data_IF_356742323979
#
_entry.id   IF_356742323979
#
_cell.length_a   1.000
_cell.length_b   1.000
_cell.length_c   1.000
_cell.angle_alpha   90.00
_cell.angle_beta   90.00
_cell.angle_gamma   90.00
#
_symmetry.space_group_name_H-M   'P 1'
#
loop_
_entity.id
_entity.type
_entity.pdbx_description
1 polymer ?
#
# COMPACT_ATOMS: atom_id res chain seq x y z
N UNK A 1 11.94 19.41 22.90
CA UNK A 1 11.34 18.49 22.21
C UNK A 1 11.92 19.16 20.53
N UNK A 2 13.21 17.43 20.39
CA UNK A 2 13.65 17.40 18.94
C UNK A 2 12.57 17.32 18.29
N UNK A 3 11.98 17.89 17.68
CA UNK A 3 11.24 17.34 16.23
C UNK A 3 11.68 16.75 15.10
N UNK A 4 12.51 15.57 15.43
CA UNK A 4 12.97 14.63 14.25
C UNK A 4 12.17 15.09 13.00
N UNK A 5 12.82 16.12 12.06
CA UNK A 5 12.09 16.20 10.92
C UNK A 5 11.97 14.80 10.24
N UNK A 6 11.16 14.36 9.90
CA UNK A 6 11.16 13.02 9.13
C UNK A 6 10.91 13.57 7.49
N UNK A 7 11.60 12.67 6.94
CA UNK A 7 11.86 13.46 5.35
C UNK A 7 10.52 13.14 5.01
N UNK A 8 9.44 13.74 4.43
CA UNK A 8 8.45 13.79 3.71
C UNK A 8 8.31 12.68 2.60
N UNK A 9 7.68 11.48 2.76
CA UNK A 9 7.28 10.75 1.35
C UNK A 9 5.53 10.02 1.29
N UNK A 10 5.80 10.26 0.01
CA UNK A 10 4.59 9.37 -1.06
C UNK A 10 5.29 7.61 -1.38
N UNK A 11 3.79 7.07 -0.79
CA UNK A 11 3.97 6.08 -1.05
C UNK A 11 2.49 5.10 -1.55
N UNK A 12 2.98 4.13 -3.09
CA UNK A 12 2.18 3.39 -3.56
C UNK A 12 1.28 2.32 -2.67
N UNK A 13 0.48 1.86 -2.55
CA UNK A 13 0.79 0.55 -2.74
C UNK A 13 0.16 -0.57 -3.66
N UNK A 14 0.45 -0.94 -4.56
CA UNK A 14 0.07 -1.86 -5.76
C UNK A 14 0.52 -3.58 -5.61
N UNK A 15 -0.27 -3.95 -6.40
CA UNK A 15 -0.27 -5.24 -7.15
C UNK A 15 -1.20 -5.84 -8.14
N UNK A 16 -1.04 -5.98 -9.35
CA UNK A 16 -2.17 -6.70 -10.50
C UNK A 16 -2.67 -7.82 -10.11
N UNK A 17 -3.36 -8.05 -9.04
CA UNK A 17 -4.37 -9.09 -8.78
C UNK A 17 -5.38 -8.29 -7.55
N UNK A 18 -6.36 -8.51 -8.43
CA UNK A 18 -7.62 -8.03 -6.99
C UNK A 18 -7.67 -9.16 -5.71
N UNK A 19 -8.26 -8.71 -4.70
CA UNK A 19 -8.30 -9.24 -3.06
C UNK A 19 -7.36 -9.47 -2.69
N UNK A 20 -6.20 -9.33 -2.63
CA UNK A 20 -4.56 -9.11 -1.74
C UNK A 20 -4.74 -8.66 -0.60
N UNK A 21 -5.48 -7.80 -0.21
CA UNK A 21 -5.76 -6.75 0.96
C UNK A 21 -5.25 -5.42 0.55
N UNK A 22 -5.00 -5.22 -0.26
CA UNK A 22 -4.77 -3.52 -1.23
C UNK A 22 -4.69 -2.04 -0.16
N UNK A 23 -6.19 -2.25 -1.10
CA UNK A 23 -6.97 -1.28 0.32
C UNK A 23 -6.99 -1.34 1.83
N UNK A 24 -7.06 -2.40 2.37
CA UNK A 24 -6.68 -2.82 3.76
C UNK A 24 -4.90 -2.62 4.39
N UNK A 25 -4.35 -3.08 3.48
CA UNK A 25 -2.87 -2.36 3.86
C UNK A 25 -2.86 -0.83 3.77
N UNK A 26 -2.99 -0.28 2.59
CA UNK A 26 -2.65 0.94 2.64
C UNK A 26 -3.36 1.94 3.72
N UNK A 27 -5.10 1.88 3.91
CA UNK A 27 -5.29 2.35 5.08
C UNK A 27 -4.97 1.90 6.86
N UNK A 28 -4.51 1.16 6.92
CA UNK A 28 -3.79 0.91 8.27
C UNK A 28 -2.33 1.07 8.20
N UNK A 29 -1.84 1.32 6.66
CA UNK A 29 -0.62 1.65 6.77
C UNK A 29 -0.59 3.35 6.87
N UNK A 30 -1.58 3.93 5.75
CA UNK A 30 -1.98 5.40 6.64
C UNK A 30 -2.37 5.92 8.23
N UNK A 31 -2.99 4.82 8.65
CA UNK A 31 -3.45 4.97 10.32
C UNK A 31 -2.21 5.03 10.82
N UNK A 32 -1.23 4.32 10.58
CA UNK A 32 -0.10 3.91 11.25
C UNK A 32 1.10 5.19 11.12
N UNK A 33 1.04 5.97 10.15
CA UNK A 33 1.88 7.21 9.42
C UNK A 33 0.95 8.66 10.36
N UNK A 34 -0.04 8.46 10.27
CA UNK A 34 -0.92 9.27 11.54
C UNK A 34 -0.54 9.39 12.59
N UNK A 35 0.32 8.58 13.38
CA UNK A 35 0.82 8.74 14.54
C UNK A 35 2.25 9.42 14.54
N UNK A 36 2.80 9.45 13.10
CA UNK A 36 4.25 9.63 12.61
C UNK A 36 4.11 11.04 12.44
N UNK A 37 2.93 11.22 11.83
CA UNK A 37 2.72 13.43 10.69
C UNK A 37 1.84 13.33 10.44
N UNK A 38 1.66 14.30 9.36
CA UNK A 38 0.19 14.95 9.13
C UNK A 38 0.21 13.84 7.69
N UNK A 39 -1.02 12.88 7.48
CA UNK A 39 -1.34 12.29 6.44
C UNK A 39 -2.54 11.91 5.96
N UNK A 40 -2.27 11.89 4.39
CA UNK A 40 -3.10 12.05 3.50
C UNK A 40 -3.59 10.46 2.47
N UNK A 41 -4.55 9.50 2.94
CA UNK A 41 -4.63 8.56 2.10
C UNK A 41 -5.39 9.06 1.06
N UNK A 42 -4.70 8.41 -0.63
CA UNK A 42 -5.71 8.94 -1.36
C UNK A 42 -6.16 7.23 -2.23
N UNK A 43 -7.94 7.32 -2.40
CA UNK A 43 -8.05 5.84 -2.98
C UNK A 43 -8.40 6.50 -4.19
N UNK A 44 -7.25 5.89 -4.99
CA UNK A 44 -7.56 5.60 -6.03
C UNK A 44 -7.60 4.64 -7.26
N UNK A 45 -8.52 3.58 -6.59
CA UNK A 45 -8.96 2.55 -7.51
C UNK A 45 -10.52 2.79 -7.85
N UNK A 46 -10.93 3.23 -8.57
CA UNK A 46 -12.45 3.34 -9.43
C UNK A 46 -13.41 2.50 -8.51
N UNK A 47 -13.38 1.37 -8.03
CA UNK A 47 -14.15 0.30 -6.93
C UNK A 47 -14.90 1.25 -5.88
N UNK A 48 -13.62 2.29 -5.35
CA UNK A 48 -13.77 3.18 -4.05
C UNK A 48 -13.91 1.96 -2.79
N UNK A 49 -13.33 1.22 -2.82
CA UNK A 49 -13.54 0.12 -1.73
C UNK A 49 -12.49 0.55 -0.10
N UNK A 50 -11.93 1.04 -0.76
CA UNK A 50 -10.99 1.75 0.84
C UNK A 50 -12.02 3.43 1.04
N UNK A 51 -12.50 3.71 0.25
CA UNK A 51 -13.57 5.21 0.46
C UNK A 51 -15.13 5.27 1.26
N UNK A 52 -15.74 4.43 0.43
CA UNK A 52 -17.04 3.34 0.80
C UNK A 52 -16.31 2.73 2.63
N UNK A 53 -15.74 1.78 2.60
CA UNK A 53 -15.22 0.98 3.90
C UNK A 53 -14.57 1.98 4.73
N UNK A 54 -14.36 3.57 4.44
CA UNK A 54 -14.48 4.57 5.83
C UNK A 54 -15.50 5.05 5.90
N UNK A 55 -16.57 4.98 5.21
CA UNK A 55 -18.24 5.47 5.67
C UNK A 55 -17.90 6.55 4.92
N UNK A 56 -18.01 7.24 3.60
CA UNK A 56 -17.60 8.26 3.10
C UNK A 56 -18.20 8.16 1.54
N UNK A 57 -19.72 7.18 1.07
CA UNK A 57 -20.10 6.65 0.25
C UNK A 57 -20.57 8.45 -0.54
N UNK A 58 -20.61 9.26 0.04
CA UNK A 58 -21.21 10.44 -0.17
C UNK A 58 -20.38 11.27 -1.03
N UNK A 59 -18.93 10.86 -0.24
CA UNK A 59 -18.06 11.54 -1.29
C UNK A 59 -18.06 10.46 -2.79
N UNK A 60 -17.90 9.58 -2.44
CA UNK A 60 -17.97 8.83 -3.54
C UNK A 60 -18.52 9.06 -4.95
N UNK A 61 -19.87 9.55 -4.40
CA UNK A 61 -20.85 9.92 -5.51
C UNK A 61 -20.99 11.46 -5.54
N UNK A 62 -20.36 12.12 -5.12
CA UNK A 62 -19.84 13.95 -5.07
C UNK A 62 -19.43 14.20 -6.92
N UNK A 63 -20.43 15.47 -6.51
CA UNK A 63 -20.15 16.19 -8.20
C UNK A 63 -18.97 16.29 -8.68
N UNK A 64 -18.36 16.73 -7.50
CA UNK A 64 -16.47 16.82 -8.03
C UNK A 64 -15.83 15.99 -7.31
N UNK A 65 -15.02 15.60 -8.52
CA UNK A 65 -13.98 14.36 -8.90
C UNK A 65 -12.35 14.70 -9.23
N UNK A 66 -11.68 13.66 -8.85
CA UNK A 66 -10.11 13.69 -8.72
C UNK A 66 -9.86 14.53 -10.51
N UNK A 67 -10.79 14.23 -11.43
CA UNK A 67 -10.57 14.84 -12.94
C UNK A 67 -10.77 16.53 -12.70
N UNK A 68 -11.68 17.11 -11.93
CA UNK A 68 -12.07 18.05 -11.92
C UNK A 68 -10.55 19.42 -11.57
N UNK A 69 -9.93 18.65 -10.81
CA UNK A 69 -8.46 18.53 -10.01
C UNK A 69 -7.03 19.16 -10.93
N UNK A 70 -7.29 17.61 -11.72
CA UNK A 70 -6.28 17.21 -12.43
C UNK A 70 -6.10 17.11 -14.24
N UNK A 71 -7.48 17.44 -14.38
CA UNK A 71 -7.99 17.40 -15.91
C UNK A 71 -8.18 19.19 -15.78
N UNK A 72 -9.35 19.26 -15.46
CA UNK A 72 -10.10 20.76 -15.89
C UNK A 72 -9.51 21.80 -15.22
N UNK A 73 -9.00 21.34 -13.85
CA UNK A 73 -8.19 22.18 -13.37
C UNK A 73 -9.46 24.01 -12.87
N UNK A 74 -10.50 23.52 -12.65
CA UNK A 74 -11.65 23.93 -11.87
C UNK A 74 -11.80 23.95 -10.21
N UNK A 75 -11.67 22.76 -9.79
CA UNK A 75 -11.39 22.40 -8.34
C UNK A 75 -9.92 22.40 -8.01
N UNK A 76 -9.46 22.48 -6.34
CA UNK A 76 -8.47 22.32 -5.92
C UNK A 76 -8.37 21.14 -4.75
N UNK A 77 -7.15 20.47 -4.45
CA UNK A 77 -6.81 19.53 -3.51
C UNK A 77 -8.01 19.43 -2.92
N UNK A 78 -8.09 20.80 -2.11
CA UNK A 78 -9.09 21.78 -0.90
C UNK A 78 -9.98 20.65 -1.30
N UNK A 79 -10.70 21.11 -2.13
CA UNK A 79 -12.60 20.84 -2.38
C UNK A 79 -12.67 19.39 -2.38
N UNK A 80 -11.86 18.44 -2.71
CA UNK A 80 -11.89 16.79 -2.26
C UNK A 80 -11.54 16.38 -1.16
N UNK A 81 -10.38 16.82 -0.58
CA UNK A 81 -10.23 16.52 0.72
C UNK A 81 -11.26 16.29 1.86
N UNK A 82 -10.93 15.51 2.50
CA UNK A 82 -11.95 15.30 3.82
C UNK A 82 -11.14 14.72 4.92
N UNK A 83 -11.44 15.93 5.52
CA UNK A 83 -10.70 15.20 7.16
C UNK A 83 -11.03 13.92 7.77
N UNK A 84 -10.72 13.40 8.39
CA UNK A 84 -11.16 11.93 8.88
C UNK A 84 -11.20 12.11 10.75
N UNK A 85 -11.72 10.80 11.46
CA UNK A 85 -11.89 10.80 12.74
C UNK A 85 -10.40 10.23 12.98
N UNK A 86 -9.63 9.56 11.93
CA UNK A 86 -8.74 8.67 11.91
C UNK A 86 -7.09 9.10 11.91
N UNK A 87 -6.96 10.15 11.76
CA UNK A 87 -5.50 10.98 12.30
C UNK A 87 -5.09 11.24 10.95
N UNK A 88 -5.15 10.99 9.73
CA UNK A 88 -5.53 11.07 8.35
C UNK A 88 -6.74 11.49 7.93
N UNK A 89 -6.33 12.61 6.48
CA UNK A 89 -7.08 13.21 5.72
C UNK A 89 -7.04 12.20 4.42
N UNK A 90 -8.41 12.07 3.98
CA UNK A 90 -8.90 11.09 2.68
C UNK A 90 -9.41 11.97 1.54
N UNK A 91 -8.50 11.90 0.16
CA UNK A 91 -8.65 12.20 -0.77
C UNK A 91 -9.57 10.95 -1.51
N UNK A 92 -10.84 10.76 -1.47
CA UNK A 92 -11.77 9.91 -1.97
C UNK A 92 -11.67 9.44 -3.58
N UNK A 93 -12.31 8.03 -3.43
CA UNK A 93 -12.27 7.96 -5.11
C UNK A 93 -13.73 7.93 -4.99
N UNK A 94 -13.94 8.28 -6.77
CA UNK A 94 -14.80 8.40 -7.03
C UNK A 94 -15.89 7.54 -8.14
N UNK A 95 -16.91 7.44 -7.93
CA UNK A 95 -18.04 6.79 -9.28
C UNK A 95 -17.53 6.89 -10.76
N UNK A 96 -16.96 8.39 -11.30
CA UNK A 96 -16.46 8.70 -12.32
C UNK A 96 -15.18 8.80 -12.71
N UNK A 97 -14.71 7.92 -11.50
CA UNK A 97 -13.13 7.49 -11.63
C UNK A 97 -12.61 6.77 -12.61
N UNK A 98 -13.06 5.74 -13.57
CA UNK A 98 -12.94 5.25 -14.92
C UNK A 98 -12.79 6.06 -15.97
N UNK A 99 -14.02 6.74 -16.05
CA UNK A 99 -13.51 8.03 -17.00
C UNK A 99 -12.35 9.00 -16.75
N UNK A 100 -12.20 9.55 -15.72
CA UNK A 100 -11.08 10.48 -14.93
C UNK A 100 -9.86 9.48 -16.11
N UNK A 101 -9.50 7.93 -15.62
CA UNK A 101 -8.58 7.17 -16.39
C UNK A 101 -8.58 7.42 -17.83
N UNK A 102 -10.00 7.07 -18.42
CA UNK A 102 -9.93 6.94 -19.89
C UNK A 102 -9.20 8.51 -20.40
N UNK A 103 -9.42 9.87 -19.88
CA UNK A 103 -9.64 10.87 -20.22
C UNK A 103 -7.55 11.37 -19.83
N UNK A 104 -7.43 10.64 -18.83
CA UNK A 104 -5.97 11.14 -18.24
C UNK A 104 -4.95 10.09 -19.62
N UNK A 105 -5.23 9.24 -20.02
CA UNK A 105 -4.44 8.33 -21.16
C UNK A 105 -4.52 9.38 -22.72
N UNK A 106 -5.39 10.43 -23.17
CA UNK A 106 -5.32 10.94 -23.94
C UNK A 106 -5.03 12.70 -23.71
N UNK A 107 -4.44 12.77 -22.21
CA UNK A 107 -4.04 14.14 -22.37
C UNK A 107 -2.35 14.00 -22.40
N UNK A 108 -2.27 15.35 -22.12
CA UNK A 108 -1.01 15.56 -22.33
C UNK A 108 0.07 15.72 -21.08
N UNK A 109 0.81 14.69 -20.84
CA UNK A 109 1.41 15.05 -20.04
C UNK A 109 0.51 13.67 -18.86
N UNK A 110 -0.48 13.41 -19.36
CA UNK A 110 -1.76 12.81 -18.68
C UNK A 110 -0.98 11.56 -17.15
N UNK A 111 -0.12 11.08 -17.31
CA UNK A 111 0.61 10.53 -16.18
C UNK A 111 1.01 11.08 -14.69
N UNK A 112 1.58 12.47 -15.06
CA UNK A 112 1.80 13.04 -14.39
C UNK A 112 0.58 14.32 -13.71
N UNK A 113 -0.22 13.87 -13.95
CA UNK A 113 -0.94 15.07 -13.24
C UNK A 113 -1.74 14.64 -11.59
N UNK A 114 -1.85 13.43 -11.23
CA UNK A 114 -1.51 13.34 -9.54
C UNK A 114 -0.13 13.80 -9.18
N UNK A 115 0.77 13.61 -9.52
CA UNK A 115 1.91 14.14 -9.04
C UNK A 115 1.66 15.81 -9.30
N UNK A 116 1.91 16.68 -9.87
CA UNK A 116 1.61 17.88 -10.44
C UNK A 116 0.53 18.55 -9.57
N UNK A 117 -0.50 18.01 -9.72
CA UNK A 117 -1.34 18.88 -9.05
C UNK A 117 -2.17 17.95 -7.64
N UNK A 118 -1.67 16.86 -6.94
CA UNK A 118 -1.77 16.63 -5.76
C UNK A 118 -0.55 16.47 -4.81
N UNK A 119 0.92 15.72 -5.31
CA UNK A 119 2.06 15.57 -4.60
C UNK A 119 2.03 16.87 -4.43
N UNK A 120 3.08 17.35 -5.57
CA UNK A 120 3.92 18.49 -5.61
C UNK A 120 3.18 19.51 -4.32
N UNK A 121 2.27 20.08 -4.40
CA UNK A 121 1.54 21.38 -3.62
C UNK A 121 0.95 20.37 -2.12
N UNK A 122 1.28 19.23 -1.51
CA UNK A 122 0.83 19.11 -0.67
C UNK A 122 1.75 18.37 0.10
N UNK A 123 3.09 17.49 -0.45
CA UNK A 123 3.89 16.61 0.13
C UNK A 123 5.03 17.95 0.88
N UNK A 124 5.59 17.40 2.28
CA UNK A 124 6.54 18.30 2.93
C UNK A 124 5.86 20.00 3.39
N UNK A 125 4.62 20.16 2.42
CA UNK A 125 4.17 21.94 3.20
C UNK A 125 2.85 21.48 3.68
N UNK A 126 2.24 20.10 3.28
CA UNK A 126 0.35 20.26 4.00
C UNK A 126 1.02 18.70 4.77
N UNK A 127 1.12 17.64 4.15
CA UNK A 127 1.42 16.66 4.79
C UNK A 127 2.83 15.64 5.14
N UNK A 128 3.23 15.24 5.91
CA UNK A 128 4.32 14.46 5.98
C UNK A 128 4.62 13.16 5.11
N UNK A 129 2.92 12.62 5.01
CA UNK A 129 2.77 11.02 4.34
C UNK A 129 1.68 11.51 2.89
N UNK A 130 2.16 10.67 2.26
CA UNK A 130 0.83 10.37 1.48
C UNK A 130 1.25 9.05 0.88
N UNK A 131 -0.36 8.34 1.05
CA UNK A 131 -0.34 6.84 1.00
C UNK A 131 -1.66 6.35 -0.47
N UNK A 132 -0.86 5.75 -1.33
CA UNK A 132 -2.06 5.52 -2.39
C UNK A 132 -2.65 4.11 -2.64
N UNK A 133 -3.84 3.83 -2.50
CA UNK A 133 -4.30 2.55 -2.74
C UNK A 133 -4.81 2.54 -4.12
N UNK A 134 -4.32 1.79 -5.01
CA UNK A 134 -3.79 1.68 -6.40
C UNK A 134 -5.18 0.78 -7.04
N UNK A 135 -5.60 1.10 -8.17
CA UNK A 135 -6.44 -0.25 -8.67
C UNK A 135 -5.73 -1.17 -8.88
N UNK A 136 -6.29 -2.80 -8.91
CA UNK A 136 -5.50 -3.67 -9.05
C UNK A 136 -5.28 -4.63 -10.52
N UNK A 137 -5.80 -3.20 -11.39
CA UNK A 137 -5.42 -3.96 -13.05
C UNK A 137 -4.51 -2.73 -13.55
N UNK A 138 -3.55 -2.82 -14.38
CA UNK A 138 -2.64 -1.71 -15.28
C UNK A 138 -3.44 -0.78 -15.75
N UNK A 139 -3.40 0.58 -15.88
CA UNK A 139 -4.17 1.48 -16.52
C UNK A 139 -3.26 2.86 -16.05
N UNK A 140 -4.10 3.80 -16.63
CA UNK A 140 -3.31 5.48 -16.23
C UNK A 140 -3.54 5.87 -15.13
N UNK A 141 -4.03 5.09 -13.67
CA UNK A 141 -4.09 5.68 -12.58
C UNK A 141 -2.95 5.22 -11.81
N UNK A 142 -3.14 3.60 -11.84
CA UNK A 142 -1.43 3.06 -11.43
C UNK A 142 -0.05 4.12 -11.81
N UNK A 143 -0.17 4.38 -13.19
CA UNK A 143 0.91 4.93 -13.76
C UNK A 143 1.11 6.45 -12.78
N UNK A 144 0.20 7.06 -12.97
CA UNK A 144 0.06 8.58 -11.87
C UNK A 144 0.60 7.97 -10.81
N UNK A 145 0.23 6.82 -9.82
CA UNK A 145 0.73 6.52 -8.14
C UNK A 145 1.98 6.41 -8.46
N UNK A 146 2.46 5.55 -9.37
CA UNK A 146 4.14 5.36 -9.32
C UNK A 146 4.86 6.73 -9.76
N UNK A 147 4.30 7.49 -11.05
CA UNK A 147 5.34 8.89 -11.10
C UNK A 147 4.61 9.78 -9.69
N UNK A 148 3.77 9.63 -9.08
CA UNK A 148 3.53 10.79 -8.15
C UNK A 148 4.18 10.36 -6.62
N UNK A 149 4.69 9.03 -6.56
CA UNK A 149 5.06 8.74 -4.97
C UNK A 149 6.36 7.88 -5.13
N UNK A 150 6.81 7.45 -6.50
CA UNK A 150 8.36 7.00 -6.44
C UNK A 150 8.30 5.63 -5.20
N UNK A 151 7.73 5.52 -4.89
CA UNK A 151 8.20 4.52 -3.73
C UNK A 151 6.71 3.44 -3.43
N UNK A 152 6.93 2.33 -3.41
CA UNK A 152 6.08 1.24 -3.85
C UNK A 152 6.00 0.10 -2.61
N UNK A 153 4.83 -0.42 -1.95
CA UNK A 153 4.62 -1.29 -1.42
C UNK A 153 4.31 -2.73 -1.94
N UNK A 154 4.56 -3.95 -2.03
CA UNK A 154 3.69 -4.85 -2.56
C UNK A 154 3.02 -6.08 -1.92
N UNK A 155 1.89 -6.00 -1.46
CA UNK A 155 1.30 -6.93 -0.82
C UNK A 155 0.80 -8.06 -1.48
N UNK A 156 1.52 -9.78 -1.35
CA UNK A 156 1.51 -10.54 -1.71
C UNK A 156 0.50 -11.73 -0.20
N UNK A 157 -0.58 -12.28 -1.14
CA UNK A 157 -1.08 -13.43 -0.65
C UNK A 157 -0.58 -14.99 -0.65
N UNK A 158 -0.73 -15.94 -0.40
CA UNK A 158 -0.64 -17.13 -0.14
C UNK A 158 -1.78 -17.72 -1.54
N UNK A 159 -0.28 -18.45 -2.15
CA UNK A 159 -1.60 -19.68 -3.26
C UNK A 159 -0.70 -19.83 -4.86
N UNK A 160 -0.97 -20.76 -5.28
CA UNK A 160 -0.29 -21.59 -6.37
C UNK A 160 0.25 -20.86 -7.41
N UNK A 161 0.06 -19.19 -7.70
CA UNK A 161 0.17 -18.18 -8.14
C UNK A 161 0.64 -16.84 -7.71
N UNK A 162 1.08 -16.75 -6.19
CA UNK A 162 1.32 -15.53 -5.28
C UNK A 162 2.67 -14.97 -6.41
N UNK A 163 3.36 -15.69 -6.27
CA UNK A 163 5.49 -15.05 -6.80
C UNK A 163 4.39 -14.72 -8.60
N UNK A 164 3.76 -15.53 -9.03
CA UNK A 164 2.78 -14.87 -10.16
C UNK A 164 2.31 -13.64 -10.44
N UNK A 165 1.51 -13.01 -9.16
CA UNK A 165 1.17 -11.66 -9.02
C UNK A 165 2.30 -10.51 -9.03
N UNK A 166 3.44 -11.27 -8.12
CA UNK A 166 4.72 -10.04 -7.70
C UNK A 166 5.33 -9.88 -9.36
N UNK A 167 5.41 -11.23 -10.05
CA UNK A 167 6.00 -11.19 -11.47
C UNK A 167 5.72 -10.37 -12.40
N UNK A 168 4.05 -10.04 -12.43
CA UNK A 168 3.57 -9.55 -13.10
C UNK A 168 3.37 -7.76 -13.13
N UNK A 169 3.34 -7.54 -11.57
CA UNK A 169 3.37 -6.31 -11.36
C UNK A 169 5.13 -5.64 -11.30
N UNK A 170 5.63 -6.59 -11.46
CA UNK A 170 7.29 -6.26 -11.56
C UNK A 170 7.42 -5.70 -12.91
N UNK A 171 7.35 -6.70 -14.10
CA UNK A 171 7.28 -6.71 -15.62
C UNK A 171 6.24 -5.28 -16.17
N UNK A 172 4.82 -5.55 -15.75
CA UNK A 172 4.17 -4.55 -16.67
C UNK A 172 3.69 -3.50 -15.87
N UNK A 173 4.54 -2.57 -14.53
CA UNK A 173 4.42 -1.72 -14.13
C UNK A 173 5.39 -1.13 -13.60
N UNK A 174 6.36 -1.64 -12.31
CA UNK A 174 7.25 -1.10 -11.93
C UNK A 174 8.54 -1.05 -12.96
N UNK A 175 8.77 -2.51 -13.90
CA UNK A 175 10.22 -1.87 -14.54
C UNK A 175 10.04 -0.74 -15.57
N UNK A 176 9.03 -0.87 -16.18
CA UNK A 176 8.60 -0.05 -17.36
C UNK A 176 8.80 1.39 -16.91
N UNK A 177 7.80 1.47 -15.82
CA UNK A 177 8.07 3.48 -15.31
C UNK A 177 9.56 3.19 -14.56
N UNK A 178 10.21 2.09 -14.35
CA UNK A 178 11.60 2.80 -13.68
C UNK A 178 12.49 3.04 -15.05
N UNK A 179 12.18 2.61 -16.59
CA UNK A 179 12.48 3.49 -17.64
C UNK A 179 12.44 5.01 -17.89
N UNK A 180 11.65 5.79 -16.64
CA UNK A 180 11.29 7.27 -17.26
C UNK A 180 11.30 7.81 -15.66
N UNK A 181 10.92 7.30 -14.38
CA UNK A 181 11.47 7.60 -13.62
C UNK A 181 12.46 7.04 -12.47
N UNK A 182 12.27 7.31 -11.24
CA UNK A 182 12.58 6.44 -10.01
C UNK A 182 11.74 5.84 -9.23
N UNK A 183 11.96 4.62 -9.40
CA UNK A 183 10.82 3.94 -8.11
C UNK A 183 11.30 2.77 -7.35
N UNK A 184 11.38 2.67 -6.24
CA UNK A 184 11.94 2.01 -5.05
C UNK A 184 10.88 1.03 -4.48
N UNK A 185 11.14 0.05 -4.36
CA UNK A 185 10.19 -1.32 -3.34
C UNK A 185 10.50 -1.53 -2.53
N UNK A 186 9.71 -0.57 -1.33
CA UNK A 186 10.28 -0.54 -0.10
C UNK A 186 9.91 -1.71 0.80
N UNK A 187 9.10 -2.09 0.42
CA UNK A 187 8.83 -3.61 0.89
C UNK A 187 7.80 -4.69 -0.01
N UNK A 188 8.24 -6.02 0.07
CA UNK A 188 6.89 -6.83 -0.20
C UNK A 188 6.66 -7.61 1.18
N UNK A 189 5.20 -7.06 1.11
CA UNK A 189 4.33 -7.17 2.02
C UNK A 189 3.63 -8.83 1.66
N UNK A 190 3.74 -10.01 3.11
CA UNK A 190 2.86 -11.01 2.92
C UNK A 190 1.64 -10.81 3.57
N UNK A 191 0.69 -10.88 2.93
CA UNK A 191 -0.88 -10.90 3.54
C UNK A 191 -1.47 -12.06 3.74
N UNK A 192 -2.82 -11.93 4.56
CA UNK A 192 -3.66 -13.24 4.31
C UNK A 192 -3.28 -13.86 4.94
N UNK A 193 -2.17 -14.48 5.52
CA UNK A 193 -1.47 -15.92 6.10
C UNK A 193 -2.35 -16.61 7.30
N UNK A 194 -2.48 -17.63 7.06
CA UNK A 194 -2.71 -18.45 8.10
C UNK A 194 -2.03 -18.21 9.16
N UNK A 195 -2.94 -19.30 10.72
CA UNK A 195 -1.97 -19.01 12.08
C UNK A 195 -0.74 -19.87 12.15
N UNK A 196 -0.99 -21.03 11.31
CA UNK A 196 0.31 -21.90 11.15
C UNK A 196 1.33 -21.78 10.16
N UNK A 197 2.46 -22.23 9.61
CA UNK A 197 3.21 -22.19 8.52
C UNK A 197 3.91 -23.99 9.18
N UNK A 198 2.91 -24.71 9.22
CA UNK A 198 3.40 -26.01 9.07
C UNK A 198 4.01 -26.56 7.65
N UNK A 199 4.46 -27.86 7.43
CA UNK A 199 5.05 -28.16 6.46
C UNK A 199 4.01 -28.74 5.17
N UNK A 200 3.84 -27.93 3.78
CA UNK A 200 2.95 -27.85 2.66
C UNK A 200 1.82 -27.48 2.82
N UNK A 201 1.74 -26.07 3.33
CA UNK A 201 1.05 -25.30 3.65
C UNK A 201 1.32 -24.04 2.36
N UNK A 202 0.62 -23.69 1.75
CA UNK A 202 0.93 -22.18 0.59
C UNK A 202 1.25 -21.07 1.52
N UNK A 203 1.40 -21.11 3.02
CA UNK A 203 1.78 -19.86 3.67
C UNK A 203 3.49 -20.24 3.86
N UNK A 204 3.47 -21.10 4.07
CA UNK A 204 4.68 -21.57 4.09
C UNK A 204 5.47 -21.47 2.61
N UNK A 205 5.13 -21.96 1.78
CA UNK A 205 5.79 -22.13 0.64
C UNK A 205 5.88 -20.98 0.15
N UNK A 206 5.21 -19.63 0.48
CA UNK A 206 5.35 -18.51 0.21
C UNK A 206 6.69 -17.46 1.45
N UNK A 207 6.49 -18.11 2.43
CA UNK A 207 7.45 -17.62 2.96
C UNK A 207 8.68 -17.67 2.60
N UNK A 208 8.89 -19.30 2.27
CA UNK A 208 10.26 -20.09 2.38
C UNK A 208 11.00 -18.96 0.70
N UNK A 209 9.43 -19.46 -0.55
CA UNK A 209 10.22 -17.95 -1.69
C UNK A 209 10.54 -17.26 -1.14
N UNK A 210 9.55 -16.50 -0.94
CA UNK A 210 10.57 -14.77 -0.32
C UNK A 210 11.19 -14.79 0.23
N UNK A 211 12.17 -15.39 1.31
CA UNK A 211 13.28 -15.57 2.15
C UNK A 211 14.14 -15.75 1.59
N UNK A 212 14.31 -16.51 0.22
CA UNK A 212 15.19 -17.30 -0.25
C UNK A 212 15.17 -16.99 -1.47
N UNK A 213 14.46 -16.77 -2.47
CA UNK A 213 14.52 -15.41 -3.60
C UNK A 213 15.75 -14.60 -4.11
N UNK A 214 16.06 -15.21 -4.60
CA UNK A 214 17.68 -14.17 -5.34
C UNK A 214 16.71 -12.98 -6.51
N UNK A 215 15.92 -13.23 -6.88
CA UNK A 215 15.40 -11.97 -7.43
C UNK A 215 15.57 -11.08 -6.93
N UNK A 216 16.01 -9.83 -8.13
CA UNK A 216 15.83 -8.37 -7.34
C UNK A 216 14.77 -7.96 -7.30
N UNK A 217 14.72 -7.06 -6.26
CA UNK A 217 13.48 -6.10 -6.00
C UNK A 217 13.68 -4.53 -6.76
N UNK A 218 14.69 -4.23 -6.21
CA UNK A 218 15.75 -2.98 -6.66
C UNK A 218 16.75 -3.55 -7.60
N UNK A 219 17.25 -2.64 -7.80
CA UNK A 219 18.41 -2.86 -8.91
C UNK A 219 19.40 -3.05 -7.65
N UNK A 220 19.98 -4.38 -8.20
CA UNK A 220 21.33 -4.92 -6.82
C UNK A 220 20.84 -5.16 -5.90
N UNK A 221 19.30 -5.53 -5.00
CA UNK A 221 18.72 -5.69 -3.73
C UNK A 221 17.82 -7.13 -4.14
N UNK A 222 18.29 -7.89 -3.69
CA UNK A 222 17.56 -9.28 -3.69
C UNK A 222 16.06 -8.78 -2.64
N UNK A 223 15.23 -9.86 -3.52
CA UNK A 223 13.49 -9.82 -3.18
C UNK A 223 13.79 -9.80 -1.82
N UNK A 224 14.35 -10.37 -1.08
CA UNK A 224 14.04 -11.28 0.53
C UNK A 224 15.02 -9.90 1.34
N UNK A 225 15.39 -8.84 0.75
CA UNK A 225 15.69 -7.53 1.30
C UNK A 225 14.81 -6.85 1.50
N UNK A 226 13.68 -6.67 1.09
CA UNK A 226 12.25 -6.27 0.99
C UNK A 226 11.53 -6.33 1.53
N UNK A 227 11.49 -7.81 2.25
CA UNK A 227 10.41 -8.82 3.60
C UNK A 227 10.63 -7.98 4.47
N UNK A 228 9.99 -7.96 5.31
CA UNK A 228 9.23 -7.22 6.60
C UNK A 228 9.84 -8.25 7.70
N UNK A 229 10.34 -7.63 8.91
CA UNK A 229 10.47 -8.68 9.92
C UNK A 229 9.69 -9.46 10.40
N UNK A 230 8.41 -8.43 10.36
CA UNK A 230 7.61 -9.50 10.67
C UNK A 230 6.93 -10.68 9.99
N UNK A 231 7.88 -10.95 9.08
CA UNK A 231 7.77 -12.41 8.16
C UNK A 231 8.60 -13.10 7.68
N UNK A 232 9.69 -12.30 8.29
CA UNK A 232 11.42 -12.88 8.00
C UNK A 232 11.48 -14.53 8.78
N UNK A 233 11.30 -15.65 7.78
CA UNK A 233 11.83 -16.62 8.80
C UNK A 233 13.03 -17.58 7.83
N UNK A 234 14.20 -17.39 8.44
CA UNK A 234 14.97 -18.23 8.01
C UNK A 234 15.21 -19.73 7.64
N UNK A 235 16.46 -20.19 6.93
CA UNK A 235 15.73 -21.95 6.53
C UNK A 235 16.41 -22.19 7.73
N UNK A 236 17.55 -22.26 8.54
CA UNK A 236 17.78 -22.41 10.12
C UNK A 236 16.90 -22.04 10.73
N UNK A 237 16.04 -21.71 10.84
CA UNK A 237 14.58 -21.52 11.70
C UNK A 237 13.63 -22.78 11.08
N UNK A 238 13.34 -22.83 9.83
CA UNK A 238 12.33 -23.77 9.38
C UNK A 238 12.93 -25.08 9.58
N UNK A 239 14.33 -25.43 9.42
CA UNK A 239 14.88 -26.55 10.29
C UNK A 239 14.94 -26.77 11.22
N UNK A 240 14.91 -25.51 12.43
CA UNK A 240 14.46 -26.13 13.64
C UNK A 240 13.15 -25.81 14.34
N UNK A 241 11.85 -25.61 13.41
CA UNK A 241 10.69 -25.37 13.52
C UNK A 241 10.35 -27.33 13.32
N UNK A 242 10.75 -27.56 11.84
CA UNK A 242 10.58 -28.64 11.39
C UNK A 242 11.22 -30.16 12.69
N UNK A 243 12.27 -29.89 13.63
CA UNK A 243 12.91 -30.76 14.69
C UNK A 243 12.48 -30.52 15.81
N UNK A 244 11.27 -29.27 15.71
CA UNK A 244 10.62 -29.08 17.48
C UNK A 244 11.54 -28.49 17.93
N UNK A 245 12.58 -27.68 17.79
CA UNK A 245 13.60 -27.04 18.52
C UNK A 245 13.04 -25.64 18.83
N UNK A 246 12.30 -25.48 17.70
CA UNK A 246 11.90 -23.73 18.24
C UNK A 246 9.78 -23.66 17.81
N UNK A 247 9.49 -22.97 18.55
CA UNK A 247 8.24 -22.62 18.19
C UNK A 247 7.58 -21.71 16.74
N UNK A 248 6.95 -22.20 16.04
CA UNK A 248 6.45 -21.45 14.97
C UNK A 248 6.19 -20.05 15.57
N UNK A 249 7.00 -19.01 15.02
CA UNK A 249 6.26 -17.59 15.02
C UNK A 249 5.22 -17.33 14.42
N UNK A 250 4.22 -16.54 14.42
CA UNK A 250 2.95 -16.11 13.92
C UNK A 250 3.00 -15.34 12.78
N UNK A 251 3.60 -15.55 11.34
CA UNK A 251 3.95 -15.10 10.36
C UNK A 251 3.35 -13.62 9.60
N UNK A 252 3.85 -12.54 9.56
CA UNK A 252 2.99 -11.32 8.96
C UNK A 252 1.64 -10.71 8.85
N UNK A 253 1.21 -10.62 7.98
CA UNK A 253 -0.57 -10.28 8.17
C UNK A 253 -1.13 -11.10 7.62
N UNK A 254 -1.88 -11.36 8.91
CA UNK A 254 -3.25 -12.66 8.68
C UNK A 254 -4.12 -12.32 8.42
N UNK A 255 -4.93 -13.39 8.18
CA UNK A 255 -6.20 -13.07 7.93
C UNK A 255 -7.39 -13.12 9.32
N UNK A 256 -7.62 -12.15 9.73
CA UNK A 256 -8.27 -11.75 10.95
C UNK A 256 -9.86 -11.14 10.25
N UNK A 257 -10.56 -11.94 10.89
CA UNK A 257 -11.99 -11.21 10.83
C UNK A 257 -11.92 -9.69 11.47
N UNK A 258 -11.04 -9.38 12.03
CA UNK A 258 -10.93 -7.77 12.80
C UNK A 258 -10.86 -7.30 11.77
N UNK A 259 -10.18 -7.58 10.69
CA UNK A 259 -9.49 -6.32 9.38
C UNK A 259 -11.08 -6.27 8.67
N UNK A 260 -11.64 -7.62 8.21
CA UNK A 260 -12.93 -7.17 7.31
C UNK A 260 -13.74 -6.17 8.24
N UNK A 261 -14.21 -6.76 9.73
CA UNK A 261 -15.34 -6.21 10.31
C UNK A 261 -15.18 -4.72 10.52
N UNK A 262 -13.59 -4.23 10.30
CA UNK A 262 -13.07 -2.58 10.78
C UNK A 262 -13.95 -1.85 9.48
N UNK A 263 -13.65 -2.64 8.36
CA UNK A 263 -14.24 -1.82 7.00
C UNK A 263 -15.67 -1.89 7.35
N UNK A 264 -16.30 -2.65 7.69
CA UNK A 264 -17.89 -2.89 7.98
C UNK A 264 -18.45 -1.89 9.14
N UNK A 265 -17.11 -1.18 9.89
CA UNK A 265 -17.53 -0.19 10.95
C UNK A 265 -17.08 0.96 10.72
N UNK A 266 -16.75 1.12 9.18
CA UNK A 266 -16.60 2.50 8.48
C UNK A 266 -14.81 3.02 9.46
N UNK A 267 -14.07 2.28 9.74
CA UNK A 267 -12.50 3.00 10.45
C UNK A 267 -11.36 1.67 10.01
N UNK A 268 -10.54 2.10 10.48
CA UNK A 268 -9.55 1.14 10.63
C UNK A 268 -9.35 0.29 11.38
N UNK A 269 -8.24 -0.97 11.61
CA UNK A 269 -8.04 -1.99 12.72
C UNK A 269 -7.89 -1.33 13.95
N UNK A 270 -7.04 0.12 13.67
CA UNK A 270 -6.43 0.49 15.36
C UNK A 270 -8.00 1.12 16.38
N UNK A 271 -8.41 1.59 15.44
CA UNK A 271 -9.66 2.21 15.66
C UNK A 271 -10.91 1.41 16.17
N UNK A 272 -10.82 0.50 15.77
CA UNK A 272 -12.10 -0.92 15.53
C UNK A 272 -11.42 -1.64 17.08
N UNK A 273 -9.81 -2.65 17.00
CA UNK A 273 -9.32 -3.12 17.59
C UNK A 273 -8.84 -2.64 17.97
N UNK A 274 -8.17 -2.10 19.05
CA UNK A 274 -6.94 -1.29 19.22
C UNK A 274 -5.75 -2.41 19.90
N UNK A 275 -6.73 -3.60 20.62
CA UNK A 275 -5.66 -5.02 21.09
C UNK A 275 -5.42 -6.31 19.73
N UNK A 276 -5.74 -5.71 18.65
CA UNK A 276 -5.24 -6.41 17.68
C UNK A 276 -3.41 -6.81 17.67
N UNK A 277 -3.28 -8.36 17.37
CA UNK A 277 -2.27 -8.67 17.32
C UNK A 277 -1.64 -8.56 15.54
N UNK A 278 -2.70 -7.49 15.09
CA UNK A 278 -1.58 -6.90 13.53
C UNK A 278 -1.47 -5.85 13.26
N UNK A 279 -1.95 -5.00 14.39
CA UNK A 279 -1.05 -3.56 14.77
C UNK A 279 -0.11 -3.14 14.36
N UNK A 280 0.72 -4.31 14.83
CA UNK A 280 2.63 -4.49 15.08
C UNK A 280 3.03 -4.54 13.42
N UNK A 281 2.30 -5.10 13.06
CA UNK A 281 2.28 -5.14 11.35
C UNK A 281 2.32 -3.86 10.79
N UNK A 282 1.56 -3.51 10.55
CA UNK A 282 1.35 -2.16 10.31
C UNK A 282 2.38 -1.29 10.21
N UNK A 283 2.67 -0.87 12.11
CA UNK A 283 3.32 0.12 12.65
C UNK A 283 5.07 -0.28 11.51
N UNK A 284 5.10 -1.22 11.88
CA UNK A 284 7.06 -1.89 10.87
C UNK A 284 6.58 -1.21 9.59
N UNK A 285 5.27 -1.28 9.26
CA UNK A 285 5.11 -1.01 7.53
C UNK A 285 5.25 0.45 7.50
N UNK A 286 5.17 1.13 9.02
CA UNK A 286 5.16 2.55 8.55
C UNK A 286 6.07 3.07 8.97
N UNK A 287 7.01 2.42 9.84
CA UNK A 287 8.53 2.53 9.92
C UNK A 287 9.17 2.66 8.52
N UNK A 288 9.32 1.24 7.84
CA UNK A 288 9.53 1.54 6.62
C UNK A 288 9.53 2.21 5.57
N UNK A 289 8.16 3.00 5.76
CA UNK A 289 8.69 4.04 5.04
C UNK A 289 8.74 5.36 5.55
N UNK A 290 9.12 5.27 6.85
CA UNK A 290 9.74 6.65 7.71
C UNK A 290 10.86 6.53 7.69
N UNK A 291 11.74 5.49 6.97
CA UNK A 291 13.15 4.77 7.02
C UNK A 291 13.63 5.23 5.66
N UNK A 292 12.23 5.15 4.78
CA UNK A 292 12.39 5.20 2.71
C UNK A 292 13.19 3.45 2.51
N UNK A 293 12.89 2.60 3.27
CA UNK A 293 13.23 0.67 2.64
C UNK A 293 13.33 0.74 4.34
N UNK A 294 13.70 -1.07 4.26
CA UNK A 294 13.67 -1.79 5.38
C UNK A 294 15.37 -1.66 5.68
N UNK A 295 16.00 -0.65 6.53
CA UNK A 295 16.72 -0.76 7.61
C UNK A 295 17.31 -2.11 8.23
N UNK A 296 18.48 -3.01 8.16
CA UNK A 296 18.88 -3.85 8.51
C UNK A 296 20.78 -3.33 9.16
#
# INVERSE_FOLDING_TARGET
METTTTEPRAVSVVILKGGVGKSTTAMNLARQLAERGDTLFADLDPNGHATNGLGYEEAYQGDINLGDVILEGNATPQDLIRPTDHGFDLLPSSNTLEDVEKDLAGAMQGSARVKSKIVDPLLGDVYDYVVFDCPAYPGMLNNNALVATGNVMIPIEPGSSAIGGYKRTMERLIEPAREYIDVEVLSVVPNKLGDRIDQQTEDRELLENLNTATYEVNPGQPLQEAVPEFARITAEEFEAIDAGEMDAPKPGIRHRSALSRSLQHNQPLQDYDPESDQISCYEELAEIVVNGGIDR
#
